data_IF_744993719727
#
_entry.id   IF_744993719727
#
_cell.length_a   1.000
_cell.length_b   1.000
_cell.length_c   1.000
_cell.angle_alpha   90.00
_cell.angle_beta   90.00
_cell.angle_gamma   90.00
#
_symmetry.space_group_name_H-M   'P 1'
#
loop_
_entity.id
_entity.type
_entity.pdbx_description
1 polymer ?
#
# COMPACT_ATOMS: atom_id res chain seq x y z
N UNK A 1 5.41 13.12 -48.58
CA UNK A 1 6.50 13.21 -47.33
C UNK A 1 5.19 11.73 -46.91
N UNK A 2 5.63 10.76 -46.48
CA UNK A 2 4.69 10.43 -45.46
C UNK A 2 4.83 10.91 -44.31
N UNK A 3 3.63 10.78 -43.73
CA UNK A 3 3.58 11.23 -41.95
C UNK A 3 3.59 9.85 -41.03
N UNK A 4 4.51 10.23 -40.91
CA UNK A 4 4.68 8.83 -39.26
C UNK A 4 4.49 9.92 -38.02
N UNK A 5 3.30 9.65 -36.98
CA UNK A 5 3.09 10.11 -35.65
C UNK A 5 3.94 9.03 -35.12
N UNK A 6 4.60 9.56 -34.52
CA UNK A 6 6.02 9.42 -33.15
C UNK A 6 4.89 9.27 -31.87
N UNK A 7 4.14 8.36 -32.03
CA UNK A 7 3.79 8.49 -29.71
C UNK A 7 4.70 7.96 -29.29
N UNK A 8 5.25 8.86 -28.58
CA UNK A 8 5.89 8.93 -27.53
C UNK A 8 5.20 8.46 -26.49
N UNK A 9 4.82 7.35 -26.14
CA UNK A 9 4.38 6.31 -24.80
C UNK A 9 5.31 7.48 -23.70
N UNK A 10 4.80 7.95 -22.95
CA UNK A 10 5.26 8.82 -22.11
C UNK A 10 5.44 7.98 -20.72
N UNK A 11 6.53 8.04 -20.00
CA UNK A 11 7.03 6.84 -18.93
C UNK A 11 5.58 6.31 -18.19
N UNK A 12 5.71 4.98 -18.59
CA UNK A 12 4.10 4.45 -17.45
C UNK A 12 4.71 4.37 -15.88
N UNK A 13 3.55 5.37 -15.83
CA UNK A 13 3.63 5.48 -14.15
C UNK A 13 2.29 4.64 -13.90
N UNK A 14 2.66 3.74 -12.76
CA UNK A 14 1.52 2.65 -12.37
C UNK A 14 1.34 3.04 -10.94
N UNK A 15 -0.06 3.25 -11.02
CA UNK A 15 -0.87 3.03 -9.77
C UNK A 15 -1.95 3.00 -9.25
N UNK A 16 -2.20 1.37 -8.57
CA UNK A 16 -2.90 1.04 -7.93
C UNK A 16 -3.10 1.53 -6.61
N UNK A 17 -4.44 1.24 -5.80
CA UNK A 17 -5.01 1.74 -5.01
C UNK A 17 -6.23 0.52 -4.30
N UNK A 18 -5.40 -0.27 -3.23
CA UNK A 18 -6.28 -1.55 -2.41
C UNK A 18 -6.78 -1.03 -1.07
N UNK A 19 -8.07 -0.90 -0.45
CA UNK A 19 -8.66 -0.81 0.34
C UNK A 19 -8.41 -1.49 1.52
N UNK A 20 -7.84 -1.40 2.59
CA UNK A 20 -7.20 -2.31 3.60
C UNK A 20 -8.34 -3.53 3.94
N UNK A 21 -10.22 -3.01 4.23
CA UNK A 21 -10.91 -4.08 4.46
C UNK A 21 -10.94 -4.86 3.09
N UNK A 22 -10.12 -5.02 2.47
CA UNK A 22 -10.25 -6.07 1.03
C UNK A 22 -9.31 -7.23 0.91
N UNK A 23 -8.79 -7.09 1.89
CA UNK A 23 -8.15 -8.48 2.16
C UNK A 23 -8.49 -10.10 1.67
N UNK A 24 -7.67 -10.84 1.15
CA UNK A 24 -8.49 -12.19 1.05
C UNK A 24 -8.42 -13.40 2.21
N UNK A 25 -7.42 -12.94 2.61
CA UNK A 25 -7.48 -13.63 3.77
C UNK A 25 -6.62 -13.13 5.08
N UNK A 26 -6.95 -13.65 6.11
CA UNK A 26 -6.28 -12.43 7.60
C UNK A 26 -6.85 -12.70 8.77
N UNK A 27 -6.25 -12.25 9.52
CA UNK A 27 -6.70 -11.98 10.98
C UNK A 27 -7.31 -10.44 11.64
N UNK A 28 -7.04 -9.56 10.83
CA UNK A 28 -7.45 -7.74 11.15
C UNK A 28 -9.01 -7.54 10.72
N UNK A 29 -9.47 -6.99 11.83
CA UNK A 29 -11.02 -6.93 12.28
C UNK A 29 -11.41 -5.33 11.31
N UNK A 30 -11.94 -5.80 10.44
CA UNK A 30 -13.19 -4.55 9.86
C UNK A 30 -13.28 -3.64 10.65
N UNK A 31 -13.97 -2.64 11.18
CA UNK A 31 -14.13 -1.80 11.34
C UNK A 31 -14.68 -0.60 10.79
N UNK A 32 -16.14 -0.62 10.71
CA UNK A 32 -17.34 0.70 9.97
C UNK A 32 -16.59 2.13 10.51
N UNK A 33 -16.06 3.34 9.68
CA UNK A 33 -15.47 4.35 9.72
C UNK A 33 -16.25 5.54 8.68
N UNK A 34 -17.28 6.26 8.86
CA UNK A 34 -17.58 7.27 8.19
C UNK A 34 -16.47 8.15 7.31
N UNK A 35 -15.51 8.09 8.31
CA UNK A 35 -14.26 8.75 7.56
C UNK A 35 -13.33 7.96 6.55
N UNK A 36 -13.41 6.79 6.15
CA UNK A 36 -12.74 5.97 5.59
C UNK A 36 -13.24 6.31 4.22
N UNK A 37 -12.04 5.87 3.26
CA UNK A 37 -12.31 6.21 1.60
C UNK A 37 -13.21 4.92 1.75
N UNK A 38 -12.90 3.56 2.01
CA UNK A 38 -14.56 2.71 1.39
C UNK A 38 -15.59 2.39 2.97
N UNK A 39 -15.30 3.30 3.66
CA UNK A 39 -16.44 3.49 4.73
C UNK A 39 -15.90 2.16 6.17
N UNK A 40 -14.65 1.36 5.82
CA UNK A 40 -14.44 0.54 6.93
C UNK A 40 -12.85 1.05 7.05
N UNK A 41 -12.44 1.24 7.95
CA UNK A 41 -10.67 0.39 8.09
C UNK A 41 -10.60 -1.19 9.02
N UNK A 42 -9.09 -1.52 8.69
CA UNK A 42 -8.76 -2.61 9.51
C UNK A 42 -8.13 -1.96 10.43
N UNK A 43 -8.13 -3.23 11.72
CA UNK A 43 -7.63 -2.38 13.31
C UNK A 43 -7.06 -4.14 13.94
N UNK A 44 -5.93 -3.79 14.74
CA UNK A 44 -5.85 -4.92 16.16
C UNK A 44 -4.36 -5.45 15.19
N UNK A 45 -4.01 -6.36 16.40
CA UNK A 45 -3.05 -7.17 16.10
C UNK A 45 -3.06 -8.01 14.88
N UNK A 46 -2.62 -8.43 14.15
CA UNK A 46 -2.95 -9.43 12.90
C UNK A 46 -2.24 -9.54 11.45
N UNK A 47 -2.56 -9.90 10.63
CA UNK A 47 -2.28 -9.86 8.96
C UNK A 47 -3.58 -9.58 7.85
N UNK A 48 -3.36 -8.82 7.15
CA UNK A 48 -3.90 -9.38 5.60
C UNK A 48 -3.16 -9.25 4.37
N UNK A 49 -3.72 -10.26 3.73
CA UNK A 49 -3.03 -11.06 2.75
C UNK A 49 -4.03 -10.44 1.54
N UNK A 50 -3.14 -9.48 0.41
CA UNK A 50 -3.97 -9.33 -0.80
C UNK A 50 -3.52 -9.37 -2.06
N UNK A 51 -4.09 -10.19 -3.26
CA UNK A 51 -3.72 -10.45 -4.26
C UNK A 51 -4.00 -9.29 -5.36
N UNK A 52 -2.64 -9.08 -6.15
CA UNK A 52 -1.91 -8.23 -7.03
C UNK A 52 -2.15 -9.31 -8.12
N UNK A 53 -3.14 -8.96 -9.51
CA UNK A 53 -2.43 -9.83 -10.84
C UNK A 53 -1.93 -8.42 -11.72
N UNK A 54 -0.69 -7.99 -11.61
CA UNK A 54 -0.08 -7.41 -12.78
C UNK A 54 -0.19 -8.32 -14.26
N UNK A 55 -0.78 -7.09 -15.26
CA UNK A 55 -0.36 -7.42 -16.59
C UNK A 55 0.67 -7.21 -17.28
N UNK A 56 1.47 -6.40 -16.94
CA UNK A 56 2.72 -6.00 -16.96
C UNK A 56 4.00 -5.61 -16.34
N UNK A 57 4.95 -5.64 -16.31
CA UNK A 57 6.16 -5.38 -15.21
C UNK A 57 5.97 -4.30 -14.57
N UNK A 58 5.75 -3.68 -13.40
CA UNK A 58 6.27 -2.63 -12.61
C UNK A 58 7.78 -2.84 -12.25
N UNK A 59 8.65 -1.75 -13.05
CA UNK A 59 9.85 -1.11 -12.13
C UNK A 59 9.78 -0.29 -11.26
N UNK A 60 10.96 -0.93 -9.85
CA UNK A 60 10.94 0.46 -8.56
C UNK A 60 9.51 0.58 -8.01
N UNK A 61 8.48 -0.60 -7.42
CA UNK A 61 7.51 -0.39 -6.69
C UNK A 61 7.79 -0.04 -5.45
N UNK A 62 6.89 1.06 -5.18
CA UNK A 62 6.80 2.14 -3.64
C UNK A 62 5.41 1.76 -3.28
N UNK A 63 5.27 1.56 -1.84
CA UNK A 63 4.10 1.24 -1.24
C UNK A 63 4.02 2.65 -0.31
N UNK A 64 2.39 2.97 -0.05
CA UNK A 64 2.31 4.37 1.12
C UNK A 64 0.69 3.71 1.38
N UNK A 65 1.09 3.95 2.66
CA UNK A 65 -0.11 3.45 3.91
C UNK A 65 -0.48 4.56 4.06
N UNK A 66 -2.62 4.59 3.85
CA UNK A 66 -3.20 5.84 4.86
C UNK A 66 -3.74 5.03 5.92
N UNK A 67 -4.10 6.08 7.12
CA UNK A 67 -3.21 4.94 8.64
C UNK A 67 -4.87 6.28 9.08
N UNK A 68 -4.70 5.81 10.17
CA UNK A 68 -5.56 6.86 11.68
C UNK A 68 -5.06 6.28 13.24
N UNK A 69 -4.62 7.31 14.42
CA UNK A 69 -4.59 6.62 15.43
C UNK A 69 -3.29 5.86 15.56
N UNK A 70 -2.36 5.97 14.83
CA UNK A 70 -0.65 5.35 15.30
C UNK A 70 -0.12 5.97 16.01
N UNK A 71 0.06 5.07 17.47
CA UNK A 71 1.17 6.36 18.59
C UNK A 71 2.52 5.82 18.74
N UNK A 72 3.32 5.34 17.57
CA UNK A 72 4.79 5.55 16.93
C UNK A 72 5.25 4.58 18.21
N UNK A 73 5.21 4.21 19.30
CA UNK A 73 5.37 3.44 20.61
C UNK A 73 4.38 1.94 20.29
N UNK A 74 5.15 1.36 19.85
CA UNK A 74 4.21 -0.44 19.53
C UNK A 74 3.62 -0.55 18.24
N UNK A 75 3.15 0.58 17.60
CA UNK A 75 2.22 0.23 16.44
C UNK A 75 3.27 0.52 14.99
N UNK A 76 3.25 -0.86 15.12
CA UNK A 76 4.24 -1.13 12.98
C UNK A 76 3.36 -1.77 12.27
N UNK A 77 3.90 -1.54 11.02
CA UNK A 77 3.19 -2.70 10.34
C UNK A 77 4.50 -3.26 9.20
N UNK A 78 4.73 -4.98 9.29
CA UNK A 78 5.66 -4.83 8.66
C UNK A 78 5.02 -5.30 6.88
N UNK A 79 5.46 -5.18 5.89
CA UNK A 79 5.17 -5.50 4.70
C UNK A 79 5.56 -6.67 3.96
N UNK A 80 5.23 -7.81 3.39
CA UNK A 80 5.70 -8.95 2.61
C UNK A 80 5.34 -8.70 0.80
N UNK A 81 6.28 -9.28 0.26
CA UNK A 81 5.85 -9.63 -1.17
C UNK A 81 6.39 -11.06 -1.37
N UNK A 82 5.32 -11.74 -1.85
CA UNK A 82 5.21 -12.96 -1.63
C UNK A 82 6.37 -13.76 -0.43
N UNK A 83 5.51 -13.68 0.63
CA UNK A 83 6.17 -14.03 1.29
C UNK A 83 7.21 -13.71 2.31
N UNK A 84 8.05 -12.35 1.88
CA UNK A 84 9.20 -12.06 1.81
C UNK A 84 8.90 -10.83 2.51
N UNK A 85 9.24 -10.41 3.87
CA UNK A 85 9.15 -9.50 4.17
C UNK A 85 10.39 -8.32 3.72
N UNK A 86 9.68 -7.45 3.74
CA UNK A 86 10.65 -5.96 2.73
C UNK A 86 10.66 -4.67 3.64
N UNK A 87 9.83 -4.37 4.37
CA UNK A 87 9.83 -3.11 5.28
C UNK A 87 9.29 -3.26 6.78
N UNK A 88 9.20 -2.58 7.54
CA UNK A 88 8.93 -2.31 8.59
C UNK A 88 8.21 -1.16 8.72
N UNK A 89 7.07 -0.33 8.84
CA UNK A 89 6.98 1.07 9.19
C UNK A 89 6.70 1.39 10.55
N UNK A 90 6.58 2.61 11.19
CA UNK A 90 6.07 2.88 12.14
C UNK A 90 5.20 3.38 12.07
N UNK A 91 4.10 3.44 12.71
CA UNK A 91 2.62 4.13 12.54
C UNK A 91 2.70 5.30 13.29
N UNK A 92 2.81 6.78 12.57
CA UNK A 92 2.48 7.46 13.81
C UNK A 92 1.51 8.62 13.27
N UNK A 93 0.64 8.35 13.65
CA UNK A 93 -0.93 9.09 13.46
C UNK A 93 -1.46 10.13 13.92
N UNK A 94 -2.09 11.09 13.34
CA UNK A 94 -2.39 12.20 14.45
C UNK A 94 -4.12 11.62 15.22
N UNK A 95 -4.51 12.50 16.25
CA UNK A 95 -5.20 12.23 17.06
C UNK A 95 -6.43 13.41 16.19
N UNK A 96 -7.47 13.70 16.16
CA UNK A 96 -8.25 11.97 16.97
C UNK A 96 -8.85 10.82 15.71
N UNK A 97 -8.78 9.78 16.39
CA UNK A 97 -9.08 8.83 15.10
C UNK A 97 -10.03 9.53 13.92
N UNK A 98 -10.29 8.42 12.78
CA UNK A 98 -10.46 9.36 11.90
C UNK A 98 -9.78 10.50 11.10
N UNK A 99 -8.69 11.55 11.73
CA UNK A 99 -7.87 12.06 10.76
C UNK A 99 -6.96 11.03 10.93
N UNK A 100 -6.70 11.08 9.03
CA UNK A 100 -5.27 10.48 8.35
C UNK A 100 -3.96 11.30 7.99
N UNK A 101 -2.73 10.50 8.06
CA UNK A 101 -1.96 10.08 7.63
C UNK A 101 -1.52 9.69 6.47
N UNK A 102 -0.68 9.82 6.06
CA UNK A 102 0.13 8.67 5.11
C UNK A 102 1.28 8.74 5.24
N UNK A 103 2.05 7.04 4.76
CA UNK A 103 3.24 7.14 5.09
C UNK A 103 3.98 7.54 4.16
N UNK A 104 5.34 8.02 4.49
CA UNK A 104 6.32 8.01 3.40
C UNK A 104 6.55 7.01 2.41
N UNK A 105 6.84 6.85 1.42
CA UNK A 105 7.05 5.92 0.26
C UNK A 105 7.95 4.79 0.46
N UNK A 106 7.62 3.65 0.75
CA UNK A 106 8.44 2.50 1.02
C UNK A 106 8.45 1.86 -0.03
N UNK A 107 10.07 1.42 -0.30
CA UNK A 107 10.25 0.69 -1.68
C UNK A 107 9.72 -1.17 -1.33
N UNK A 108 8.94 -1.46 -2.29
CA UNK A 108 8.69 -2.74 -2.34
C UNK A 108 9.79 -3.54 -2.69
N UNK A 109 10.04 -3.51 -3.97
CA UNK A 109 11.23 -4.19 -4.83
C UNK A 109 11.93 -3.64 -5.61
N UNK A 110 12.81 -4.34 -6.72
CA UNK A 110 13.48 -3.54 -7.73
C UNK A 110 12.50 -3.66 -8.99
N UNK A 111 11.23 -4.30 -8.49
CA UNK A 111 10.57 -4.50 -9.77
C UNK A 111 9.52 -6.02 -9.19
N UNK A 112 8.10 -5.82 -9.55
CA UNK A 112 7.15 -6.81 -10.18
C UNK A 112 7.00 -7.43 -11.20
N UNK A 113 7.25 -8.66 -11.35
CA UNK A 113 6.84 -9.48 -13.01
C UNK A 113 5.46 -9.44 -13.36
N UNK A 114 5.10 -9.09 -14.46
CA UNK A 114 3.64 -9.68 -14.81
C UNK A 114 3.27 -10.77 -14.16
N UNK A 115 1.99 -11.09 -13.47
CA UNK A 115 1.56 -12.24 -12.77
C UNK A 115 0.98 -11.69 -11.61
N UNK A 116 0.61 -12.99 -10.99
CA UNK A 116 0.31 -12.47 -9.51
C UNK A 116 1.02 -12.67 -8.24
N UNK A 117 0.77 -11.84 -7.79
CA UNK A 117 1.70 -11.50 -6.20
C UNK A 117 1.03 -11.58 -5.27
N UNK A 118 1.50 -12.03 -4.16
CA UNK A 118 0.51 -11.63 -3.10
C UNK A 118 1.51 -10.30 -2.04
N UNK A 119 0.57 -9.26 -1.42
CA UNK A 119 1.49 -8.53 -0.32
C UNK A 119 0.21 -8.52 0.78
N UNK A 120 1.42 -8.95 2.04
CA UNK A 120 0.92 -9.11 3.43
C UNK A 120 1.20 -7.86 3.75
N UNK A 121 0.39 -7.06 4.64
CA UNK A 121 0.48 -6.23 5.41
C UNK A 121 0.28 -6.76 7.14
N UNK A 122 1.08 -6.63 7.84
CA UNK A 122 0.83 -7.67 9.22
C UNK A 122 1.46 -6.38 10.24
N UNK A 123 -0.09 -6.02 11.13
CA UNK A 123 -0.22 -5.05 11.91
C UNK A 123 0.17 -5.40 13.28
N UNK A 124 0.78 -4.56 13.82
CA UNK A 124 1.27 -5.08 15.27
C UNK A 124 0.84 -3.93 16.35
N UNK A 125 0.02 -3.37 16.81
CA UNK A 125 -0.59 -2.34 17.76
C UNK A 125 -0.92 -2.81 18.76
N UNK A 126 0.20 -2.26 19.94
CA UNK A 126 0.24 -2.59 21.08
C UNK A 126 -1.02 -1.95 22.26
N UNK A 127 -1.82 -0.88 21.65
CA UNK A 127 -2.95 -0.61 22.63
C UNK A 127 -4.17 -0.67 21.20
N UNK A 128 -4.18 -1.46 20.33
CA UNK A 128 -5.24 -2.07 19.44
C UNK A 128 -5.82 -1.27 18.44
N UNK A 129 -5.21 0.11 18.65
CA UNK A 129 -6.16 1.90 18.09
C UNK A 129 -5.66 2.00 16.48
N UNK A 130 -4.53 1.40 16.36
CA UNK A 130 -3.85 1.65 14.72
C UNK A 130 -5.38 0.94 13.88
N UNK A 131 -5.21 1.80 13.15
CA UNK A 131 -6.39 1.68 11.85
C UNK A 131 -5.56 1.82 10.43
N UNK A 132 -5.83 0.72 9.79
CA UNK A 132 -5.58 1.65 7.85
C UNK A 132 -6.40 1.16 6.95
N UNK A 133 -6.69 2.37 6.42
CA UNK A 133 -7.81 2.74 5.37
C UNK A 133 -7.72 2.15 4.10
N UNK A 134 -6.62 2.28 3.59
CA UNK A 134 -5.92 1.81 2.06
C UNK A 134 -4.49 2.06 2.18
N UNK A 135 -4.29 1.11 0.72
CA UNK A 135 -2.85 1.06 0.04
C UNK A 135 -2.78 1.93 -0.91
N UNK A 136 -1.70 2.25 -1.25
CA UNK A 136 -1.38 2.60 -2.57
C UNK A 136 -0.09 1.70 -3.12
N UNK A 137 0.05 1.12 -4.37
CA UNK A 137 1.74 0.84 -4.86
C UNK A 137 1.49 1.86 -5.86
N UNK A 138 2.70 2.21 -6.27
CA UNK A 138 3.03 3.41 -7.30
C UNK A 138 4.88 3.16 -7.58
N UNK A 139 5.18 3.17 -8.98
CA UNK A 139 6.60 4.12 -9.55
C UNK A 139 6.23 5.06 -9.69
N UNK A 140 8.27 5.74 -9.32
CA UNK A 140 7.92 7.17 -10.28
C UNK A 140 8.40 6.69 -11.45
N UNK A 141 7.54 7.05 -13.04
CA UNK A 141 7.51 6.71 -14.23
C UNK A 141 8.84 7.29 -14.66
N UNK A 142 9.66 6.90 -14.87
CA UNK A 142 11.21 7.24 -15.44
C UNK A 142 10.98 7.88 -16.59
N UNK A 143 11.11 9.26 -16.31
CA UNK A 143 11.47 10.03 -17.17
C UNK A 143 12.66 9.72 -18.01
N UNK A 144 12.88 9.25 -19.33
CA UNK A 144 13.60 9.38 -19.87
C UNK A 144 14.88 10.33 -19.86
N UNK A 145 15.93 10.63 -19.45
CA UNK A 145 17.03 11.20 -19.23
C UNK A 145 17.17 11.57 -20.64
N UNK A 146 17.02 12.84 -21.02
CA UNK A 146 17.02 13.48 -22.43
C UNK A 146 18.27 13.76 -22.59
#
# INVERSE_FOLDING_TARGET
CPDFRIDVLGPKGYLISKQAEDYRSGTLMKTPRETASGGYTVRGTGEGSYVLNLTEDIPNPHIRLRYTNGKSAGDVVNISVDGRRRSTVKMVGKEPTGSYGMTEEIRLSDGLSAGSHTITLEVQSDTGTLELDYFVIHNHAEHPSQ
#
